data_IF_088747702933
#
_entry.id   IF_088747702933
#
_cell.length_a   1.000
_cell.length_b   1.000
_cell.length_c   1.000
_cell.angle_alpha   90.00
_cell.angle_beta   90.00
_cell.angle_gamma   90.00
#
_symmetry.space_group_name_H-M   'P 1'
#
loop_
_entity.id
_entity.type
_entity.pdbx_description
1 polymer ?
#
# COMPACT_ATOMS: atom_id res chain seq x y z
N UNK A 1 8.27 -2.31 15.59
CA UNK A 1 7.46 -3.17 14.49
C UNK A 1 7.35 -1.83 13.55
N UNK A 2 6.77 -1.95 12.29
CA UNK A 2 6.84 -1.07 11.13
C UNK A 2 6.08 -1.63 10.00
N UNK A 3 5.13 -0.61 9.21
CA UNK A 3 4.20 -0.89 8.63
C UNK A 3 4.60 -0.44 6.72
N UNK A 4 4.36 -0.98 6.30
CA UNK A 4 4.98 -0.59 4.97
C UNK A 4 3.48 -0.92 4.07
N UNK A 5 3.27 0.59 3.49
CA UNK A 5 1.93 1.13 2.82
C UNK A 5 2.67 0.44 0.79
N UNK A 6 1.85 -0.74 0.46
CA UNK A 6 1.90 -1.47 -0.49
C UNK A 6 1.19 -1.14 -1.50
N UNK A 7 1.54 -0.52 -2.84
CA UNK A 7 0.99 -0.58 -4.28
C UNK A 7 0.90 -1.51 -4.88
N UNK A 8 -0.16 -2.21 -5.67
CA UNK A 8 -0.59 -3.47 -6.28
C UNK A 8 -1.15 -3.18 -7.80
N UNK A 9 -0.46 -2.94 -8.46
CA UNK A 9 -0.94 -2.66 -10.00
C UNK A 9 -0.94 -4.35 -10.67
N UNK A 10 -2.31 -4.42 -11.36
CA UNK A 10 -3.19 -5.21 -11.66
C UNK A 10 -3.26 -5.65 -13.26
N UNK A 11 -2.06 -5.62 -13.99
CA UNK A 11 -1.89 -5.59 -15.37
C UNK A 11 -2.08 -6.94 -16.16
N UNK A 12 -3.19 -6.95 -16.78
CA UNK A 12 -3.40 -8.32 -16.95
C UNK A 12 -3.34 -9.71 -16.10
N UNK A 13 -2.43 -10.30 -16.25
CA UNK A 13 -2.15 -11.92 -15.81
C UNK A 13 -1.27 -11.49 -14.80
N UNK A 14 -0.15 -10.10 -15.08
CA UNK A 14 0.90 -9.84 -13.96
C UNK A 14 -0.08 -8.74 -12.80
N UNK A 15 0.61 -9.25 -11.90
CA UNK A 15 0.66 -8.01 -10.35
C UNK A 15 1.83 -7.44 -10.06
N UNK A 16 2.32 -6.03 -10.34
CA UNK A 16 2.91 -5.54 -10.35
C UNK A 16 3.49 -4.58 -8.84
N UNK A 17 3.92 -4.95 -7.92
CA UNK A 17 4.01 -4.70 -6.48
C UNK A 17 5.10 -3.20 -6.48
N UNK A 18 4.64 -2.46 -5.71
CA UNK A 18 5.47 -1.03 -5.51
C UNK A 18 5.44 -0.58 -4.16
N UNK A 19 6.45 -0.30 -3.56
CA UNK A 19 6.57 -0.12 -2.23
C UNK A 19 6.52 1.39 -2.43
N UNK A 20 5.50 2.16 -1.33
CA UNK A 20 5.38 3.92 -1.57
C UNK A 20 6.17 4.21 0.27
N UNK A 21 5.80 3.68 0.93
CA UNK A 21 6.56 4.32 1.90
C UNK A 21 6.84 3.72 3.35
N UNK A 22 7.17 3.46 4.38
CA UNK A 22 7.33 2.82 5.75
C UNK A 22 7.26 3.39 6.37
N UNK A 23 5.86 3.25 7.75
CA UNK A 23 5.70 3.97 8.40
C UNK A 23 5.81 2.83 10.26
N UNK A 24 5.72 3.30 11.66
CA UNK A 24 6.19 3.08 12.45
C UNK A 24 4.73 2.72 13.07
N UNK A 25 3.75 3.10 12.59
CA UNK A 25 2.72 2.92 13.00
C UNK A 25 1.56 2.43 11.98
N UNK A 26 0.64 1.26 12.08
CA UNK A 26 -0.54 1.19 11.55
C UNK A 26 -1.36 2.00 11.39
N UNK A 27 -1.50 3.10 12.25
CA UNK A 27 -2.12 4.11 12.11
C UNK A 27 -1.89 5.32 11.20
N UNK A 28 -0.96 5.46 10.95
CA UNK A 28 0.06 6.34 10.28
C UNK A 28 0.11 5.71 8.66
N UNK A 29 0.14 4.50 8.72
CA UNK A 29 -0.10 3.69 7.36
C UNK A 29 -1.37 3.79 6.85
N UNK A 30 -2.16 3.60 7.29
CA UNK A 30 -3.84 3.76 7.66
C UNK A 30 -4.30 4.88 7.05
N UNK A 31 -4.13 5.80 7.50
CA UNK A 31 -3.99 7.50 7.43
C UNK A 31 -3.68 8.00 6.22
N UNK A 32 -2.63 7.61 5.78
CA UNK A 32 -2.11 7.65 3.89
C UNK A 32 -3.07 7.03 3.20
N UNK A 33 -3.07 5.66 3.69
CA UNK A 33 -3.68 4.73 2.40
C UNK A 33 -5.20 5.69 2.27
N UNK A 34 -6.02 6.19 3.51
CA UNK A 34 -7.34 6.41 2.87
C UNK A 34 -7.26 7.92 2.44
N UNK A 35 -6.07 8.63 1.82
CA UNK A 35 -6.03 9.72 1.53
C UNK A 35 -5.92 9.10 0.15
N UNK A 36 -4.62 8.22 0.04
CA UNK A 36 -4.36 7.92 -1.34
C UNK A 36 -5.70 7.30 -2.46
N UNK A 37 -6.45 6.15 -1.34
CA UNK A 37 -7.30 5.54 -2.19
C UNK A 37 -8.06 6.07 -2.99
N UNK A 38 -9.11 7.26 -3.28
CA UNK A 38 -9.67 7.72 -3.49
C UNK A 38 -9.27 8.44 -4.73
N UNK A 39 -7.71 8.44 -4.98
CA UNK A 39 -6.83 8.74 -6.19
C UNK A 39 -6.85 7.53 -7.48
N UNK A 40 -7.26 5.83 -6.59
CA UNK A 40 -6.47 4.45 -7.54
C UNK A 40 -7.38 4.46 -8.64
N UNK A 41 -6.73 4.09 -9.63
CA UNK A 41 -7.28 4.07 -10.66
C UNK A 41 -8.13 2.36 -10.34
N UNK A 42 -9.31 1.75 -11.00
CA UNK A 42 -9.85 0.01 -10.48
C UNK A 42 -9.28 -1.12 -10.82
N UNK A 43 -7.72 -1.09 -11.47
CA UNK A 43 -6.48 -1.91 -11.58
C UNK A 43 -5.92 -2.18 -10.25
N UNK A 44 -5.48 -0.92 -9.22
CA UNK A 44 -4.51 -1.02 -8.26
C UNK A 44 -5.35 -0.87 -7.34
N UNK A 45 -4.68 -1.50 -6.61
CA UNK A 45 -4.97 -2.11 -5.38
C UNK A 45 -4.03 -0.97 -3.60
N UNK A 46 -4.57 -1.17 -2.81
CA UNK A 46 -3.28 -0.26 -1.75
C UNK A 46 -3.29 -1.32 -0.63
N UNK A 47 -2.85 -1.76 0.44
CA UNK A 47 -2.73 -2.41 1.26
C UNK A 47 -1.31 -1.78 2.19
N UNK A 48 -1.70 -2.15 3.91
CA UNK A 48 -0.62 -1.93 4.90
C UNK A 48 -0.19 -3.47 5.22
N UNK A 49 1.10 -3.79 5.42
CA UNK A 49 1.24 -5.21 5.89
C UNK A 49 2.52 -5.05 6.74
N UNK A 50 2.27 -5.30 7.71
CA UNK A 50 3.63 -5.55 8.75
C UNK A 50 5.07 -6.06 8.24
N UNK A 51 6.24 -5.05 8.68
CA UNK A 51 7.10 -5.61 8.48
C UNK A 51 8.11 -5.92 9.56
N UNK A 52 8.21 -7.56 9.31
CA UNK A 52 9.06 -7.83 10.29
C UNK A 52 10.73 -7.88 10.02
N UNK A 53 11.65 -7.35 11.11
CA UNK A 53 12.89 -7.45 10.81
C UNK A 53 13.53 -8.79 11.77
#
# INVERSE_FOLDING_TARGET
MQWILLLIQMNASVADLHYVELYETLEECTADLQEISPRLEPHEVMLCIEANN
#
